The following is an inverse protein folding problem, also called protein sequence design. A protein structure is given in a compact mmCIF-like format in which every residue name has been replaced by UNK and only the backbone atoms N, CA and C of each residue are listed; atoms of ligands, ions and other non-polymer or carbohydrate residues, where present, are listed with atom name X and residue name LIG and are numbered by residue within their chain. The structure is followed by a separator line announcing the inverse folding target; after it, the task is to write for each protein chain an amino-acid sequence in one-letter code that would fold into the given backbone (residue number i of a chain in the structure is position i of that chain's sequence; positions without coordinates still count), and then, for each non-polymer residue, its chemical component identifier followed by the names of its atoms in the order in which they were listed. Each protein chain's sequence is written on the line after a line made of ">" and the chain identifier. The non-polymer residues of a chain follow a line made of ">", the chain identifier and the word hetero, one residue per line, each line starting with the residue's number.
data_IF_728199105774
#
_entry.id   IF_728199105774
#
_cell.length_a   1.000
_cell.length_b   1.000
_cell.length_c   1.000
_cell.angle_alpha   90.00
_cell.angle_beta   90.00
_cell.angle_gamma   90.00
#
_symmetry.space_group_name_H-M   'P 1'
#
loop_
_entity.id
_entity.type
_entity.pdbx_description
1 polymer ?
#
# COMPACT_ATOMS: atom_id res chain seq x y z
N UNK A 1 -29.73 -16.21 -6.49
CA UNK A 1 -28.79 -17.12 -6.28
C UNK A 1 -28.91 -18.25 -7.35
N UNK A 2 -28.02 -18.05 -8.06
CA UNK A 2 -27.81 -19.68 -8.81
C UNK A 2 -26.49 -20.38 -8.58
N UNK A 3 -26.14 -21.44 -8.74
CA UNK A 3 -24.54 -22.09 -8.31
C UNK A 3 -24.02 -23.02 -9.43
N UNK A 4 -23.35 -23.08 -9.95
CA UNK A 4 -22.81 -24.40 -10.70
C UNK A 4 -21.44 -24.83 -10.31
N UNK A 5 -21.57 -25.58 -10.22
CA UNK A 5 -19.95 -26.66 -9.87
C UNK A 5 -19.57 -27.12 -11.04
N UNK A 6 -18.37 -27.34 -11.45
CA UNK A 6 -17.65 -27.55 -12.33
C UNK A 6 -17.66 -29.02 -12.26
N UNK A 7 -17.45 -29.63 -14.00
CA UNK A 7 -17.70 -30.99 -14.10
C UNK A 7 -17.11 -31.90 -13.32
N UNK A 8 -15.60 -31.36 -13.07
CA UNK A 8 -14.44 -32.53 -12.06
C UNK A 8 -14.02 -31.77 -10.79
N UNK A 9 -15.36 -30.86 -10.29
CA UNK A 9 -15.00 -29.98 -9.12
C UNK A 9 -14.04 -31.09 -7.97
N UNK A 10 -14.37 -32.21 -8.04
CA UNK A 10 -13.64 -33.39 -6.83
C UNK A 10 -12.38 -32.97 -7.08
N UNK A 11 -11.68 -31.99 -8.16
CA UNK A 11 -10.68 -32.28 -8.31
C UNK A 11 -10.19 -30.97 -8.55
N UNK A 12 -11.07 -29.83 -8.88
CA UNK A 12 -10.51 -28.39 -9.76
C UNK A 12 -11.05 -27.65 -8.46
N UNK A 13 -12.10 -28.20 -7.57
CA UNK A 13 -12.20 -27.10 -6.32
C UNK A 13 -13.43 -26.79 -6.90
N UNK A 14 -13.63 -26.11 -8.53
CA UNK A 14 -14.12 -24.94 -8.72
C UNK A 14 -15.81 -24.83 -8.88
N UNK A 15 -16.14 -23.81 -8.25
CA UNK A 15 -17.46 -23.48 -8.21
C UNK A 15 -18.22 -22.06 -8.59
N UNK A 16 -18.89 -21.58 -9.22
CA UNK A 16 -19.44 -20.53 -9.67
C UNK A 16 -20.77 -20.22 -9.01
N UNK A 17 -21.02 -18.87 -8.59
CA UNK A 17 -22.30 -18.00 -7.71
C UNK A 17 -22.74 -16.91 -8.79
N UNK A 18 -23.87 -16.53 -9.31
CA UNK A 18 -24.10 -15.97 -10.09
C UNK A 18 -25.63 -15.27 -8.90
N UNK A 19 -25.32 -14.32 -7.89
CA UNK A 19 -26.04 -13.60 -7.44
C UNK A 19 -26.40 -12.25 -8.33
N UNK A 20 -28.16 -12.23 -8.19
CA UNK A 20 -28.47 -11.13 -8.66
C UNK A 20 -29.88 -10.93 -7.84
N UNK A 21 -29.38 -9.38 -7.72
CA UNK A 21 -30.74 -8.50 -6.61
C UNK A 21 -30.21 -7.24 -6.65
N UNK A 22 -30.91 -6.27 -6.05
CA UNK A 22 -31.09 -4.94 -6.31
C UNK A 22 -29.73 -4.01 -6.11
N UNK A 23 -28.87 -4.58 -4.91
CA UNK A 23 -27.37 -4.17 -5.01
C UNK A 23 -26.24 -5.33 -4.35
N UNK A 24 -25.52 -5.21 -5.18
CA UNK A 24 -24.50 -6.60 -5.20
C UNK A 24 -24.87 -7.64 -5.93
N UNK A 25 -25.18 -7.77 -7.03
CA UNK A 25 -25.21 -8.72 -8.52
C UNK A 25 -23.83 -8.65 -8.61
N UNK A 26 -23.55 -9.78 -8.96
CA UNK A 26 -22.56 -10.25 -9.31
C UNK A 26 -22.11 -11.64 -9.53
N UNK A 27 -21.19 -11.88 -10.40
CA UNK A 27 -20.63 -12.96 -11.16
C UNK A 27 -19.36 -13.67 -10.26
N UNK A 28 -19.72 -14.77 -9.04
CA UNK A 28 -18.29 -15.16 -8.49
C UNK A 28 -17.87 -16.44 -8.91
N UNK A 29 -16.63 -16.66 -8.46
CA UNK A 29 -15.77 -18.29 -8.40
C UNK A 29 -15.42 -18.60 -7.56
N UNK A 30 -15.24 -19.35 -6.74
CA UNK A 30 -14.17 -20.04 -5.56
C UNK A 30 -13.67 -21.20 -6.64
N UNK A 31 -12.45 -21.10 -6.30
CA UNK A 31 -11.17 -22.51 -7.24
C UNK A 31 -10.41 -23.33 -5.98
N UNK A 32 -11.15 -22.95 -4.46
CA UNK A 32 -10.20 -23.66 -2.84
C UNK A 32 -11.45 -24.43 -2.64
N UNK A 33 -12.79 -24.90 -3.32
CA UNK A 33 -13.43 -25.82 -2.49
C UNK A 33 -14.57 -24.85 -1.70
N UNK A 34 -15.29 -23.65 -2.06
CA UNK A 34 -16.35 -23.18 -1.72
C UNK A 34 -15.34 -22.19 0.04
N UNK A 35 -14.04 -22.02 -0.07
CA UNK A 35 -14.27 -21.81 1.10
C UNK A 35 -13.41 -20.24 1.14
N UNK A 36 -13.18 -19.87 -0.36
CA UNK A 36 -13.61 -18.08 -0.83
C UNK A 36 -14.05 -18.56 -1.57
N UNK A 37 -14.60 -16.99 -2.00
CA UNK A 37 -15.11 -16.66 -3.51
C UNK A 37 -14.85 -15.45 -3.90
N UNK A 38 -14.57 -14.82 -4.85
CA UNK A 38 -14.04 -13.95 -6.12
C UNK A 38 -14.72 -13.71 -6.62
N UNK A 39 -15.19 -11.89 -6.70
CA UNK A 39 -15.93 -11.62 -7.64
C UNK A 39 -15.87 -11.25 -9.15
N UNK A 40 -15.81 -12.07 -10.27
CA UNK A 40 -15.23 -11.67 -11.26
C UNK A 40 -15.65 -11.08 -12.24
N UNK A 41 -16.91 -10.81 -11.62
CA UNK A 41 -17.57 -9.55 -12.87
C UNK A 41 -19.16 -8.67 -11.77
N UNK A 42 -18.98 -7.43 -11.90
CA UNK A 42 -20.11 -6.64 -11.74
C UNK A 42 -21.32 -6.90 -13.05
N UNK A 43 -22.14 -7.30 -11.81
CA UNK A 43 -23.75 -7.28 -12.88
C UNK A 43 -24.59 -6.37 -12.24
N UNK A 44 -24.61 -5.25 -11.29
CA UNK A 44 -25.26 -4.54 -10.81
C UNK A 44 -24.24 -3.86 -9.77
N UNK A 45 -23.28 -3.21 -9.44
CA UNK A 45 -22.39 -2.24 -8.75
C UNK A 45 -22.04 -1.23 -9.74
N UNK A 46 -21.85 -0.13 -9.09
CA UNK A 46 -20.97 1.32 -9.30
C UNK A 46 -19.76 1.46 -8.45
N UNK A 47 -18.76 1.27 -9.17
CA UNK A 47 -17.74 2.05 -8.48
C UNK A 47 -17.73 3.36 -8.48
N UNK A 48 -17.88 4.29 -6.77
CA UNK A 48 -18.33 5.93 -6.97
C UNK A 48 -16.48 6.72 -7.01
N UNK A 49 -15.76 5.77 -6.57
CA UNK A 49 -14.56 6.55 -5.96
C UNK A 49 -13.20 5.55 -5.52
N UNK A 50 -12.15 5.75 -6.38
CA UNK A 50 -10.52 5.45 -5.93
C UNK A 50 -10.12 5.79 -4.71
N UNK A 51 -10.22 4.90 -3.70
CA UNK A 51 -8.71 4.98 -2.53
C UNK A 51 -7.80 5.16 -2.60
N UNK A 52 -7.30 3.91 -3.42
CA UNK A 52 -5.89 3.67 -3.50
C UNK A 52 -5.43 2.59 -5.04
N UNK A 53 -4.26 2.84 -5.19
CA UNK A 53 -4.22 2.11 -6.34
C UNK A 53 -2.59 1.42 -6.80
N UNK A 54 -2.34 -0.11 -6.03
CA UNK A 54 -0.75 -0.55 -7.16
C UNK A 54 -0.52 -1.29 -8.40
N UNK A 55 0.45 -1.00 -8.94
CA UNK A 55 0.59 -1.88 -9.96
C UNK A 55 1.52 -2.88 -9.38
N UNK A 56 1.53 -4.64 -9.76
CA UNK A 56 2.79 -5.37 -9.80
C UNK A 56 3.63 -5.13 -10.81
N UNK A 57 4.43 -5.66 -10.86
CA UNK A 57 6.09 -5.55 -11.88
C UNK A 57 5.54 -6.69 -13.31
N UNK A 58 4.52 -7.21 -12.70
CA UNK A 58 3.75 -8.25 -14.40
C UNK A 58 2.58 -7.65 -14.99
N UNK A 59 2.41 -6.22 -14.24
CA UNK A 59 0.89 -5.65 -14.44
C UNK A 59 -0.21 -5.61 -14.35
N UNK A 60 -0.51 -6.71 -13.17
CA UNK A 60 -1.33 -7.48 -12.46
C UNK A 60 -1.30 -5.73 -11.44
N UNK A 61 -3.03 -5.53 -11.36
CA UNK A 61 -3.33 -4.08 -10.85
C UNK A 61 -3.90 -4.59 -9.36
N UNK A 62 -4.38 -3.44 -8.61
CA UNK A 62 -4.71 -3.73 -7.28
C UNK A 62 -5.39 -2.62 -7.13
N UNK A 63 -6.70 -2.67 -6.56
CA UNK A 63 -7.39 -1.37 -6.31
C UNK A 63 -8.16 -1.32 -5.20
N UNK A 64 -8.42 -0.06 -4.31
CA UNK A 64 -9.38 -0.19 -3.36
C UNK A 64 -10.45 0.68 -3.71
N UNK A 65 -11.83 0.70 -3.63
CA UNK A 65 -12.58 1.20 -4.10
C UNK A 65 -13.89 1.83 -2.72
N UNK A 66 -13.93 2.83 -3.04
CA UNK A 66 -15.20 3.45 -1.91
C UNK A 66 -16.83 3.81 -2.36
N UNK A 67 -17.20 3.71 -1.65
CA UNK A 67 -17.42 3.58 0.13
C UNK A 67 -17.30 2.34 0.79
N UNK A 68 -17.79 1.40 -0.20
CA UNK A 68 -17.67 0.29 0.09
C UNK A 68 -16.59 -0.63 0.72
N UNK A 69 -15.36 -0.25 0.12
CA UNK A 69 -14.33 -0.37 0.45
C UNK A 69 -13.66 -1.87 0.06
N UNK A 70 -14.02 -1.97 -1.10
CA UNK A 70 -13.57 -3.38 -1.49
C UNK A 70 -12.07 -3.41 -2.37
N UNK A 71 -11.36 -4.65 -2.40
CA UNK A 71 -9.98 -4.93 -2.79
C UNK A 71 -10.64 -5.44 -4.24
N UNK A 72 -10.22 -4.46 -5.17
CA UNK A 72 -10.31 -5.46 -6.53
C UNK A 72 -8.68 -5.71 -6.99
N UNK A 73 -8.88 -6.98 -7.42
CA UNK A 73 -7.37 -7.48 -8.61
C UNK A 73 -7.85 -7.23 -9.85
N UNK A 74 -6.82 -6.61 -10.65
CA UNK A 74 -6.54 -6.68 -12.19
C UNK A 74 -5.79 -8.35 -12.53
N UNK A 75 -6.34 -9.75 -13.20
CA UNK A 75 -5.43 -10.22 -13.43
C UNK A 75 -5.91 -10.79 -14.42
N UNK A 76 -5.27 -11.56 -15.74
CA UNK A 76 -5.66 -12.40 -16.88
C UNK A 76 -6.57 -11.73 -18.01
N UNK A 77 -6.59 -10.44 -17.73
CA UNK A 77 -7.76 -9.38 -18.32
C UNK A 77 -8.96 -9.26 -17.57
N UNK A 78 -8.86 -10.02 -16.80
CA UNK A 78 -10.31 -9.04 -15.65
C UNK A 78 -10.46 -8.93 -14.85
N UNK A 79 -11.22 -8.23 -13.92
CA UNK A 79 -11.30 -7.44 -12.90
C UNK A 79 -11.82 -8.38 -11.66
N UNK A 80 -11.48 -8.82 -11.03
CA UNK A 80 -12.13 -9.16 -9.80
C UNK A 80 -12.01 -9.07 -8.47
N UNK A 81 -13.05 -8.84 -7.80
CA UNK A 81 -12.90 -8.36 -6.22
C UNK A 81 -12.67 -9.49 -5.23
N UNK A 82 -11.47 -9.24 -4.73
CA UNK A 82 -10.39 -10.42 -3.53
C UNK A 82 -10.97 -9.93 -1.95
N UNK A 83 -11.28 -8.55 -1.87
CA UNK A 83 -11.84 -8.24 -0.43
C UNK A 83 -13.17 -7.28 -0.29
N UNK A 84 -13.98 -7.53 0.42
CA UNK A 84 -15.43 -6.93 0.74
C UNK A 84 -15.22 -6.01 2.32
N UNK A 85 -15.36 -4.85 2.27
CA UNK A 85 -16.23 -4.31 3.29
C UNK A 85 -14.84 -4.10 4.27
N UNK A 86 -13.17 -4.03 3.84
CA UNK A 86 -12.74 -3.29 3.97
C UNK A 86 -12.26 -1.89 5.07
N UNK A 87 -12.01 -1.32 6.27
CA UNK A 87 -11.90 0.09 6.55
C UNK A 87 -10.33 0.20 5.88
N UNK A 88 -10.27 -1.02 4.86
CA UNK A 88 -8.36 0.48 4.19
C UNK A 88 -8.00 1.15 3.63
N UNK A 89 -7.59 1.36 3.31
CA UNK A 89 -6.68 2.87 2.73
C UNK A 89 -5.63 3.55 2.03
N UNK A 90 -5.00 1.98 1.94
CA UNK A 90 -3.24 2.07 1.55
C UNK A 90 -3.42 0.56 1.03
N UNK A 91 -3.03 0.37 -0.37
CA UNK A 91 -2.76 -0.78 -0.68
C UNK A 91 -1.44 -0.66 -1.51
N UNK A 92 -0.61 -2.13 -1.21
CA UNK A 92 0.68 -2.07 -1.78
C UNK A 92 1.59 -3.30 -2.33
N UNK A 93 1.79 -3.63 -3.56
CA UNK A 93 2.21 -4.99 -3.98
C UNK A 93 3.75 -4.97 -3.69
N UNK A 94 4.27 -6.16 -3.53
CA UNK A 94 5.71 -6.30 -3.52
C UNK A 94 6.74 -6.11 -5.20
N UNK A 95 7.39 -5.31 -5.14
CA UNK A 95 8.15 -5.39 -6.50
C UNK A 95 8.41 -7.16 -6.33
N UNK A 96 8.76 -8.40 -5.97
CA UNK A 96 9.03 -9.53 -6.21
C UNK A 96 7.50 -10.27 -6.22
N UNK A 97 6.25 -9.55 -6.68
CA UNK A 97 5.38 -9.97 -7.05
C UNK A 97 5.05 -11.05 -7.27
N UNK A 98 6.33 -11.36 -8.71
CA UNK A 98 6.20 -12.81 -9.71
C UNK A 98 6.15 -13.51 -8.68
N UNK A 99 7.38 -13.52 -8.15
CA UNK A 99 7.90 -14.76 -6.93
C UNK A 99 6.98 -15.31 -5.63
N UNK A 100 6.97 -14.07 -4.76
CA UNK A 100 5.89 -14.29 -3.44
C UNK A 100 4.46 -13.93 -3.57
N UNK A 101 3.58 -13.56 -5.00
CA UNK A 101 2.77 -12.66 -4.89
C UNK A 101 2.26 -12.38 -3.75
N UNK A 102 2.89 -11.39 -2.40
CA UNK A 102 2.92 -10.22 -1.87
C UNK A 102 1.98 -9.26 -2.17
N UNK A 103 0.89 -9.00 -1.43
CA UNK A 103 0.19 -7.94 -1.47
C UNK A 103 -0.28 -7.45 -0.13
N UNK A 104 -0.26 -6.47 0.08
CA UNK A 104 -0.57 -5.88 1.52
C UNK A 104 -1.46 -4.62 1.43
N UNK A 105 -2.51 -4.33 2.49
CA UNK A 105 -2.81 -3.46 3.00
C UNK A 105 -3.28 -2.73 4.12
N UNK A 106 -3.34 -1.79 4.44
CA UNK A 106 -3.62 -1.16 5.69
C UNK A 106 -4.98 -0.35 5.64
N UNK A 107 -5.53 -1.25 7.55
CA UNK A 107 -6.49 -0.74 7.93
C UNK A 107 -6.60 0.67 8.84
N UNK A 108 -7.83 1.61 8.49
CA UNK A 108 -8.22 2.39 9.39
C UNK A 108 -8.78 1.71 10.70
N UNK A 109 -8.37 2.98 12.06
CA UNK A 109 -9.00 2.60 13.33
C UNK A 109 -8.58 1.00 13.61
N UNK A 110 -7.73 0.17 13.01
CA UNK A 110 -7.29 -1.02 13.48
C UNK A 110 -5.74 -1.15 14.30
N UNK A 111 -5.81 -2.15 15.60
CA UNK A 111 -4.52 -2.82 16.24
C UNK A 111 -4.17 -3.74 14.99
N UNK A 112 -3.13 -3.96 14.54
CA UNK A 112 -2.12 -4.55 13.99
C UNK A 112 -3.10 -4.34 11.96
N UNK A 113 -3.17 -2.96 11.97
CA UNK A 113 -3.68 -2.38 10.66
C UNK A 113 -3.21 -3.25 9.43
N UNK A 114 -2.12 -4.15 9.38
CA UNK A 114 -1.46 -4.20 8.00
C UNK A 114 -2.04 -5.34 8.18
N UNK A 115 -2.79 -5.77 6.69
CA UNK A 115 -3.12 -7.31 6.02
C UNK A 115 -2.30 -7.57 4.93
N UNK A 116 -1.72 -8.86 4.95
CA UNK A 116 -0.96 -9.38 3.83
C UNK A 116 -1.62 -10.87 3.17
N UNK A 117 -1.55 -10.55 1.96
CA UNK A 117 -1.94 -11.51 1.12
C UNK A 117 -0.72 -12.25 0.52
N UNK A 118 -0.10 -13.35 0.82
CA UNK A 118 1.36 -14.46 -0.16
C UNK A 118 0.59 -15.39 -1.34
N UNK A 119 -0.94 -15.17 -1.52
CA UNK A 119 -1.27 -16.17 -2.14
C UNK A 119 -2.13 -15.86 -3.18
N UNK A 120 -1.63 -14.31 -3.81
CA UNK A 120 -2.03 -13.44 -5.14
C UNK A 120 -3.59 -13.45 -4.41
N UNK A 121 -3.47 -12.52 -3.49
CA UNK A 121 -4.44 -11.95 -2.81
C UNK A 121 -6.10 -12.63 -2.99
N UNK A 122 -5.74 -13.84 -3.05
CA UNK A 122 -7.04 -14.95 -2.50
C UNK A 122 -7.67 -15.34 -0.61
N UNK A 123 -6.62 -14.74 -0.07
CA UNK A 123 -6.74 -14.34 1.23
C UNK A 123 -6.13 -13.18 2.10
N UNK A 124 -6.44 -12.51 3.23
CA UNK A 124 -5.68 -11.01 3.55
C UNK A 124 -5.32 -11.88 5.01
N UNK A 125 -4.33 -11.88 5.70
CA UNK A 125 -3.58 -12.47 7.27
C UNK A 125 -3.70 -11.08 8.15
N UNK A 126 -3.52 -11.10 9.38
CA UNK A 126 -2.79 -9.91 9.92
C UNK A 126 -1.58 -10.31 9.84
N UNK A 127 -0.58 -8.76 9.99
CA UNK A 127 0.67 -8.90 10.28
C UNK A 127 0.67 -9.13 11.94
N UNK A 128 1.29 -9.72 12.45
CA UNK A 128 1.59 -9.86 13.91
C UNK A 128 1.87 -8.77 14.30
N UNK A 129 1.82 -8.12 15.78
CA UNK A 129 2.26 -6.46 16.20
C UNK A 129 2.00 -5.46 15.22
N UNK A 130 1.60 -5.59 13.62
CA UNK A 130 1.44 -4.73 13.42
C UNK A 130 1.50 -3.01 13.82
N UNK A 131 1.78 -2.03 13.65
CA UNK A 131 2.03 -0.39 14.11
C UNK A 131 0.01 -0.18 13.43
N UNK A 132 -0.61 0.76 14.62
CA UNK A 132 -1.65 0.49 14.35
C UNK A 132 -2.66 1.60 13.04
N UNK A 133 -3.87 1.84 13.15
CA UNK A 133 -4.70 2.84 12.59
C UNK A 133 -4.17 3.78 11.47
N UNK A 134 -4.02 3.94 10.12
CA UNK A 134 -4.24 5.04 9.10
C UNK A 134 -4.40 6.39 9.74
N UNK A 135 -4.92 6.70 10.99
CA UNK A 135 -5.78 7.70 11.29
C UNK A 135 -4.83 8.92 12.11
N UNK A 136 -5.00 10.04 12.06
CA UNK A 136 -4.04 10.73 12.46
C UNK A 136 -3.96 11.09 14.26
N UNK A 137 -4.51 10.19 15.23
CA UNK A 137 -4.51 10.42 16.17
C UNK A 137 -3.69 10.14 17.08
N UNK A 138 -2.86 8.96 16.70
CA UNK A 138 -1.93 8.15 17.61
C UNK A 138 -0.41 8.06 16.89
N UNK A 139 0.87 8.09 17.69
CA UNK A 139 2.24 8.13 17.33
C UNK A 139 2.46 7.40 16.23
N UNK A 140 1.63 6.36 16.30
CA UNK A 140 1.75 4.67 15.58
C UNK A 140 1.29 4.79 14.09
N UNK A 141 0.47 5.90 13.95
CA UNK A 141 -0.48 6.11 12.51
C UNK A 141 0.00 5.99 11.28
N UNK A 142 0.03 4.71 10.48
CA UNK A 142 0.32 4.30 9.69
C UNK A 142 -0.42 6.13 8.31
N UNK A 143 1.05 6.93 8.29
CA UNK A 143 0.62 7.62 6.85
C UNK A 143 1.19 7.10 5.45
N UNK A 144 1.87 6.60 5.39
CA UNK A 144 2.07 5.63 4.52
C UNK A 144 2.93 4.33 4.64
N UNK A 145 3.04 3.69 3.42
CA UNK A 145 3.48 2.24 3.36
C UNK A 145 4.46 2.19 2.29
N UNK A 146 5.68 1.06 2.61
CA UNK A 146 6.68 0.88 1.94
C UNK A 146 7.03 -0.39 1.96
N UNK A 147 6.60 -1.58 0.47
CA UNK A 147 6.63 -2.68 1.03
C UNK A 147 8.27 -3.06 0.00
N UNK A 148 9.05 -4.06 0.81
CA UNK A 148 10.65 -3.97 0.48
C UNK A 148 9.91 -6.09 -0.31
N UNK A 149 9.69 -6.13 0.25
CA UNK A 149 8.92 -8.02 0.24
C UNK A 149 8.40 -8.17 0.85
N UNK A 150 7.82 -9.68 0.81
CA UNK A 150 6.59 -10.08 1.45
C UNK A 150 6.98 -10.52 3.06
N UNK A 151 8.42 -10.06 3.47
CA UNK A 151 8.84 -10.10 5.12
C UNK A 151 9.03 -8.93 5.67
N UNK A 152 9.65 -7.95 4.35
CA UNK A 152 9.88 -6.23 4.69
C UNK A 152 9.12 -5.60 4.37
N UNK A 153 8.88 -4.54 5.47
CA UNK A 153 7.96 -3.36 5.21
C UNK A 153 8.71 -2.46 5.89
N UNK A 154 8.63 -1.29 5.17
CA UNK A 154 8.87 0.80 5.49
C UNK A 154 7.44 0.95 6.15
N UNK A 155 6.83 1.39 7.20
CA UNK A 155 6.04 1.95 7.45
C UNK A 155 6.54 3.39 7.74
N UNK A 156 6.26 5.16 7.22
CA UNK A 156 5.91 6.16 7.78
C UNK A 156 4.92 6.12 8.63
N UNK A 157 4.99 6.55 9.72
CA UNK A 157 4.20 7.20 10.90
C UNK A 157 4.62 9.13 11.57
N UNK A 158 3.36 9.40 12.50
CA UNK A 158 3.88 10.41 12.82
C UNK A 158 5.04 10.69 13.76
N UNK A 159 5.58 9.42 14.58
CA UNK A 159 6.58 8.99 15.26
C UNK A 159 7.80 9.03 14.00
N UNK A 160 7.83 8.88 12.92
CA UNK A 160 8.69 9.07 12.40
C UNK A 160 9.04 7.62 11.10
N UNK A 161 10.16 6.51 11.26
CA UNK A 161 9.71 5.30 10.49
C UNK A 161 9.73 4.16 11.69
N UNK A 162 8.87 3.27 10.86
CA UNK A 162 9.18 2.22 11.53
C UNK A 162 9.05 1.00 10.68
N UNK A 163 10.25 0.17 10.88
CA UNK A 163 10.42 -1.19 9.87
C UNK A 163 9.97 -2.22 10.59
N UNK A 164 9.87 -3.54 9.43
CA UNK A 164 10.42 -5.29 10.15
C UNK A 164 10.66 -5.58 8.77
N UNK A 165 11.42 -6.57 9.15
CA UNK A 165 11.94 -7.62 8.39
C UNK A 165 11.28 -8.72 8.32
N UNK A 166 10.41 -9.17 9.87
CA UNK A 166 10.04 -10.16 10.13
C UNK A 166 8.86 -11.07 10.27
N UNK A 167 8.03 -10.64 8.65
CA UNK A 167 7.10 -10.90 8.30
C UNK A 167 5.64 -10.61 9.65
N UNK A 168 6.15 -9.04 9.85
CA UNK A 168 5.59 -8.48 11.07
C UNK A 168 5.77 -8.65 12.47
N UNK A 169 6.35 -9.90 13.06
CA UNK A 169 6.66 -10.50 14.15
C UNK A 169 6.87 -9.16 15.17
N UNK A 170 7.72 -8.78 14.23
CA UNK A 170 8.97 -7.57 15.11
C UNK A 170 9.02 -6.08 14.11
N UNK A 171 8.33 -5.10 15.02
CA UNK A 171 8.11 -3.64 14.56
C UNK A 171 9.57 -2.75 15.36
N UNK A 172 10.69 -2.59 14.73
CA UNK A 172 11.31 -1.49 15.64
C UNK A 172 11.44 -0.42 14.81
N UNK A 173 10.84 0.91 15.77
CA UNK A 173 10.51 2.31 15.92
C UNK A 173 11.98 2.61 15.62
N UNK A 174 12.02 3.27 14.48
CA UNK A 174 13.21 4.08 14.05
C UNK A 174 12.94 5.42 13.78
N UNK A 175 13.40 5.85 15.18
CA UNK A 175 13.30 7.40 15.38
C UNK A 175 14.08 8.18 14.40
N UNK A 176 14.06 8.81 13.15
CA UNK A 176 14.88 9.97 12.54
C UNK A 176 15.06 11.33 12.73
N UNK A 177 15.93 11.28 13.77
CA UNK A 177 15.87 12.57 14.36
C UNK A 177 15.65 13.83 13.13
N UNK A 178 15.14 14.74 13.66
CA UNK A 178 14.40 15.84 13.22
C UNK A 178 13.49 15.54 11.74
N UNK A 179 12.98 14.35 11.52
CA UNK A 179 12.19 14.33 10.50
C UNK A 179 10.71 14.22 10.71
N UNK A 180 10.34 14.19 11.92
CA UNK A 180 8.88 14.32 12.19
C UNK A 180 7.87 12.92 11.28
N UNK A 181 6.69 13.67 10.88
CA UNK A 181 5.78 12.82 10.62
C UNK A 181 6.25 12.54 8.70
N UNK A 182 6.24 11.30 8.46
CA UNK A 182 6.87 10.77 7.67
C UNK A 182 5.35 10.64 6.79
N UNK A 183 5.23 11.16 5.44
CA UNK A 183 3.87 11.14 4.50
C UNK A 183 4.28 10.29 3.76
N UNK A 184 5.46 10.09 2.76
CA UNK A 184 5.67 9.54 1.87
C UNK A 184 7.20 8.68 2.03
N UNK A 185 7.08 7.57 1.04
CA UNK A 185 7.93 6.25 1.33
C UNK A 185 8.36 6.13 -0.20
N UNK A 186 9.53 5.93 -1.12
CA UNK A 186 10.15 6.08 -2.33
C UNK A 186 11.10 4.88 -1.97
N UNK A 187 11.63 3.73 -2.98
CA UNK A 187 12.62 3.03 -3.00
C UNK A 187 12.65 2.81 -4.43
N UNK A 188 14.13 3.17 -4.39
CA UNK A 188 15.11 3.20 -5.75
C UNK A 188 14.94 1.88 -6.12
N UNK A 189 14.51 1.44 -7.60
CA UNK A 189 14.37 0.06 -7.76
C UNK A 189 15.89 -0.46 -8.40
N UNK A 190 17.11 -0.04 -8.52
CA UNK A 190 17.93 -0.36 -8.62
C UNK A 190 18.80 -0.78 -7.42
N UNK A 191 19.13 0.54 -6.82
CA UNK A 191 19.92 0.78 -5.32
C UNK A 191 19.64 0.35 -4.17
N UNK A 192 17.91 -0.18 -4.43
CA UNK A 192 17.47 -0.30 -3.18
C UNK A 192 17.40 0.77 -2.04
N UNK A 193 17.68 1.76 -2.13
CA UNK A 193 17.81 3.22 -1.51
C UNK A 193 16.31 3.43 -1.13
N UNK A 194 15.95 4.17 0.19
CA UNK A 194 14.68 4.44 0.65
C UNK A 194 14.88 5.96 0.90
N UNK A 195 13.97 7.01 0.47
CA UNK A 195 13.33 8.38 0.78
C UNK A 195 12.11 8.00 1.72
N UNK A 196 12.53 8.88 2.51
CA UNK A 196 11.17 9.04 3.52
C UNK A 196 11.12 10.79 3.49
N UNK A 197 9.86 11.51 2.95
CA UNK A 197 9.13 12.79 2.97
C UNK A 197 8.69 13.17 4.38
N UNK A 198 8.80 13.96 4.81
CA UNK A 198 8.18 14.68 5.71
C UNK A 198 8.06 15.70 5.54
N UNK A 199 6.61 16.45 5.32
CA UNK A 199 6.35 17.69 5.93
C UNK A 199 5.94 18.41 7.21
N UNK A 200 7.16 18.95 7.98
CA UNK A 200 6.75 19.67 9.32
C UNK A 200 6.77 21.02 9.42
N UNK A 201 5.94 21.53 10.45
CA UNK A 201 6.00 23.32 9.98
C UNK A 201 7.40 24.18 9.96
N UNK A 202 7.42 24.96 9.17
CA UNK A 202 9.02 25.40 9.03
C UNK A 202 9.42 24.89 7.77
N UNK A 203 9.53 23.46 7.72
CA UNK A 203 10.04 23.13 6.34
C UNK A 203 10.06 21.94 6.05
N UNK A 204 10.15 21.47 4.92
CA UNK A 204 9.97 19.77 4.34
C UNK A 204 11.06 19.23 4.38
N UNK A 205 10.83 18.11 4.32
CA UNK A 205 12.37 17.21 5.16
C UNK A 205 12.29 15.88 4.35
N UNK A 206 13.79 15.71 3.80
CA UNK A 206 13.86 14.34 3.18
C UNK A 206 14.92 13.92 3.74
N UNK A 207 14.68 12.73 4.14
CA UNK A 207 15.58 11.51 4.79
C UNK A 207 16.18 10.28 4.20
N UNK A 208 17.15 9.77 3.93
CA UNK A 208 17.78 9.01 2.63
C UNK A 208 18.14 7.61 4.16
N UNK A 209 17.76 6.35 3.52
CA UNK A 209 18.82 5.06 4.24
C UNK A 209 19.02 4.58 3.06
N UNK A 210 20.15 3.78 3.35
CA UNK A 210 21.00 3.03 2.17
C UNK A 210 20.71 1.38 2.68
N UNK A 211 20.08 0.81 3.85
CA UNK A 211 19.79 -0.56 4.74
C UNK A 211 18.66 -0.77 5.05
N UNK A 212 17.63 -0.38 4.05
CA UNK A 212 16.43 -1.14 4.30
C UNK A 212 15.77 -0.27 5.37
N UNK A 213 15.81 0.67 5.35
CA UNK A 213 15.11 1.64 6.54
C UNK A 213 15.49 1.79 7.76
N UNK A 214 16.89 0.86 8.06
CA UNK A 214 17.52 0.24 9.72
C UNK A 214 17.59 1.95 10.05
N UNK A 215 18.93 2.04 9.10
CA UNK A 215 19.41 4.13 9.63
C UNK A 215 18.97 4.83 8.47
N UNK A 216 19.04 6.04 8.82
CA UNK A 216 18.34 7.03 8.60
C UNK A 216 19.61 8.52 8.50
N UNK A 217 20.02 8.81 6.76
CA UNK A 217 20.65 9.99 6.93
C UNK A 217 19.46 10.96 6.71
N UNK A 218 19.59 12.14 7.26
CA UNK A 218 18.77 13.41 6.86
C UNK A 218 19.32 13.78 5.77
N UNK A 219 19.07 13.84 3.93
CA UNK A 219 19.46 14.78 3.59
C UNK A 219 19.02 16.32 4.00
N UNK A 220 19.74 16.68 4.43
CA UNK A 220 19.16 17.76 5.77
C UNK A 220 19.12 18.93 4.13
N UNK A 221 18.36 19.27 3.03
CA UNK A 221 17.56 19.68 2.39
C UNK A 221 16.07 20.24 3.09
N UNK A 222 16.40 21.22 3.93
CA UNK A 222 15.16 22.18 4.14
C UNK A 222 14.81 22.32 2.94
N UNK A 223 13.76 21.83 2.11
CA UNK A 223 13.08 22.21 0.96
C UNK A 223 12.50 23.57 0.86
N UNK A 224 12.82 25.11 0.90
CA UNK A 224 12.45 26.29 1.11
C UNK A 224 11.12 26.56 0.23
N UNK A 225 10.28 26.93 0.75
CA UNK A 225 8.78 27.01 0.16
C UNK A 225 8.15 25.70 0.41
N UNK A 226 8.31 24.82 0.92
CA UNK A 226 7.38 23.46 1.38
C UNK A 226 7.47 23.45 3.22
N UNK A 227 6.47 24.28 3.36
CA UNK A 227 6.49 24.81 5.37
C UNK A 227 5.13 24.65 5.34
N UNK A 228 4.00 23.14 4.39
CA UNK A 228 2.73 23.13 5.26
C UNK A 228 2.30 22.24 5.76
N UNK A 229 1.23 21.89 6.65
CA UNK A 229 0.46 20.53 7.05
C UNK A 229 -0.13 19.79 6.01
N UNK A 230 0.31 19.82 4.81
CA UNK A 230 -0.08 19.32 3.26
C UNK A 230 0.89 18.06 3.13
N UNK A 231 -0.05 17.38 2.32
CA UNK A 231 1.01 15.70 2.18
C UNK A 231 2.22 16.16 1.38
N UNK A 232 3.10 15.60 1.90
CA UNK A 232 4.40 15.89 0.76
C UNK A 232 4.78 14.61 -0.01
N UNK A 233 5.33 14.41 -1.19
CA UNK A 233 5.15 13.58 -2.02
C UNK A 233 6.64 13.05 -2.18
N UNK A 234 7.62 12.31 -2.27
CA UNK A 234 9.23 12.23 -2.34
C UNK A 234 9.37 10.76 -4.09
N UNK A 235 9.98 11.16 -4.56
CA UNK A 235 10.66 10.01 -5.58
C UNK A 235 12.05 10.56 -5.38
N UNK A 236 12.81 9.02 -6.46
CA UNK A 236 14.14 9.36 -7.33
C UNK A 236 13.57 9.65 -8.62
N UNK A 237 15.09 9.83 -9.04
CA UNK A 237 15.22 10.16 -10.53
C UNK A 237 15.74 9.05 -11.18
N UNK A 238 15.16 9.22 -12.23
CA UNK A 238 15.87 7.66 -13.12
C UNK A 238 16.96 7.04 -13.20
N UNK A 239 17.57 8.40 -13.22
CA UNK A 239 19.55 8.40 -13.21
C UNK A 239 20.41 8.48 -11.85
N UNK A 240 19.19 8.05 -10.53
CA UNK A 240 19.62 8.30 -9.32
C UNK A 240 21.62 7.55 -9.02
N UNK A 241 21.35 6.49 -9.58
CA UNK A 241 22.30 5.89 -9.16
C UNK A 241 23.73 6.50 -9.79
N UNK A 242 23.48 7.49 -10.59
CA UNK A 242 25.09 7.99 -11.17
C UNK A 242 24.59 9.44 -11.17
N UNK A 243 23.33 10.10 -10.97
CA UNK A 243 22.93 12.05 -10.90
C UNK A 243 23.08 12.16 -9.39
N UNK A 244 22.59 11.16 -8.54
CA UNK A 244 22.07 11.32 -7.19
C UNK A 244 20.82 12.28 -7.38
N UNK A 245 20.05 12.15 -8.23
CA UNK A 245 18.60 13.37 -8.46
C UNK A 245 17.66 12.54 -7.50
N UNK A 246 16.42 13.51 -6.62
CA UNK A 246 15.45 13.02 -6.13
C UNK A 246 14.54 14.41 -6.33
N UNK A 247 13.24 13.93 -6.36
CA UNK A 247 11.97 14.89 -6.12
C UNK A 247 11.18 14.89 -5.38
N UNK A 248 10.58 15.80 -4.60
CA UNK A 248 9.45 16.25 -4.01
C UNK A 248 8.70 17.35 -4.21
N UNK A 249 7.61 16.99 -3.83
CA UNK A 249 6.41 17.97 -3.39
C UNK A 249 5.88 18.27 -2.38
N UNK A 250 5.18 19.35 -2.35
CA UNK A 250 4.43 19.75 -0.88
C UNK A 250 3.53 21.14 -1.29
N UNK A 251 3.03 21.64 -0.01
CA UNK A 251 2.31 22.90 0.16
C UNK A 251 3.28 23.69 0.99
N UNK A 252 2.80 24.75 0.71
CA UNK A 252 3.39 26.42 1.26
C UNK A 252 2.41 27.34 1.62
N UNK A 253 2.06 27.22 3.41
CA UNK A 253 0.74 28.23 3.56
C UNK A 253 -0.10 28.22 2.96
N UNK A 254 -0.73 26.98 2.22
CA UNK A 254 -2.42 27.10 1.43
C UNK A 254 -2.07 27.38 -0.16
N UNK A 255 -1.18 27.16 -0.38
CA UNK A 255 -0.59 27.36 -2.14
C UNK A 255 0.30 26.04 -2.25
N UNK A 256 0.25 25.38 -3.50
CA UNK A 256 0.78 24.97 -4.31
C UNK A 256 2.71 24.86 -4.00
N UNK A 257 3.22 24.25 -3.31
CA UNK A 257 5.06 24.27 -3.59
C UNK A 257 5.86 24.14 -5.05
N UNK A 258 4.89 23.31 -5.56
CA UNK A 258 5.28 22.77 -6.88
C UNK A 258 6.10 21.53 -6.73
N UNK A 259 7.32 21.41 -7.67
CA UNK A 259 8.15 20.52 -7.49
C UNK A 259 9.14 20.76 -7.37
N UNK A 260 10.62 20.18 -6.29
CA UNK A 260 11.78 20.58 -5.93
C UNK A 260 12.40 19.42 -6.64
N UNK A 261 13.67 20.22 -6.88
CA UNK A 261 14.36 18.90 -7.63
C UNK A 261 15.76 19.11 -7.27
N UNK A 262 16.45 17.76 -6.75
CA UNK A 262 18.23 18.06 -6.30
C UNK A 262 18.72 17.82 -7.36
N UNK A 263 19.94 17.97 -7.97
CA UNK A 263 20.84 17.36 -8.41
C UNK A 263 22.14 17.28 -8.39
#
# INVERSE_FOLDING_TARGET
>A
AWVLFDKDYATSKNAYVLNVGDAGGAFNVTVDGMTYFNQWSLVNETISTFVDLDIASNGDMFLITGPDNNIWRYFGGVWERVAVGITGDIIRVSPAYDTDKAVMYALKDSTNAIRISTNNANSFTPQPAAPGSTYPSSANAISTLLVLGANSVVVGSTGGVITTSTNGYYWPEVTVTGLGDVQSLAVDPVSGDILAGSASTGAGKVALSTDNGITWSVATQTIAGIDATGPMIVAFGYSYATTGEMYATGQNAGTDAGVWKRT
#
